data_IF_994814686859
#
_entry.id   IF_994814686859
#
_cell.length_a   1.000
_cell.length_b   1.000
_cell.length_c   1.000
_cell.angle_alpha   90.00
_cell.angle_beta   90.00
_cell.angle_gamma   90.00
#
_symmetry.space_group_name_H-M   'P 1'
#
loop_
_entity.id
_entity.type
_entity.pdbx_description
1 polymer ?
#
# COMPACT_ATOMS: atom_id res chain seq x y z
N UNK A 1 -44.70 22.22 14.98
CA UNK A 1 -44.12 22.68 16.08
C UNK A 1 -42.88 22.99 15.06
N UNK A 2 -41.72 24.19 15.49
CA UNK A 2 -40.59 23.47 14.52
C UNK A 2 -39.38 23.14 15.85
N UNK A 3 -38.52 21.80 14.60
CA UNK A 3 -37.89 21.26 15.75
C UNK A 3 -36.52 22.01 16.10
N UNK A 4 -35.95 22.09 16.91
CA UNK A 4 -34.65 22.98 17.27
C UNK A 4 -35.06 23.88 18.25
N UNK A 5 -36.62 24.27 18.54
CA UNK A 5 -36.91 25.07 19.47
C UNK A 5 -36.69 24.72 21.01
N UNK A 6 -36.66 25.29 21.99
CA UNK A 6 -36.53 24.69 23.75
C UNK A 6 -37.97 24.33 24.11
N UNK A 7 -38.65 24.59 23.56
CA UNK A 7 -39.77 24.22 23.91
C UNK A 7 -40.52 22.73 22.56
N UNK A 8 -39.69 22.19 22.23
CA UNK A 8 -39.96 20.85 21.68
C UNK A 8 -39.61 19.91 21.64
N UNK A 9 -40.19 19.21 22.29
CA UNK A 9 -40.03 18.34 23.06
C UNK A 9 -41.09 16.74 22.54
N UNK A 10 -40.34 15.66 22.46
CA UNK A 10 -41.07 14.27 21.86
C UNK A 10 -40.63 13.21 22.69
N UNK A 11 -41.67 12.33 22.98
CA UNK A 11 -40.76 11.28 23.61
C UNK A 11 -40.19 10.75 22.69
N UNK A 12 -39.17 9.44 22.87
CA UNK A 12 -38.86 8.68 21.87
C UNK A 12 -39.54 7.73 21.03
N UNK A 13 -40.46 7.75 21.64
CA UNK A 13 -41.98 6.40 21.27
C UNK A 13 -42.72 7.49 19.83
N UNK A 14 -43.05 8.76 19.97
CA UNK A 14 -43.34 9.51 19.17
C UNK A 14 -42.28 10.10 18.41
N UNK A 15 -40.90 9.97 18.76
CA UNK A 15 -39.83 10.48 17.56
C UNK A 15 -40.23 9.25 16.22
N UNK A 16 -39.79 7.84 17.19
CA UNK A 16 -39.66 6.75 16.04
C UNK A 16 -41.00 6.78 15.28
N UNK A 17 -42.16 7.13 15.81
CA UNK A 17 -43.68 7.22 14.48
C UNK A 17 -43.62 7.96 13.90
N UNK A 18 -43.48 9.37 14.43
CA UNK A 18 -42.94 10.44 13.42
C UNK A 18 -42.23 10.50 12.15
N UNK A 19 -40.94 10.35 12.52
CA UNK A 19 -39.90 10.06 11.57
C UNK A 19 -39.51 8.78 11.00
N UNK A 20 -40.24 7.61 11.58
CA UNK A 20 -40.49 6.40 10.66
C UNK A 20 -38.58 5.77 11.19
N UNK A 21 -38.15 6.30 12.08
CA UNK A 21 -36.88 6.04 12.63
C UNK A 21 -36.55 4.41 12.71
N UNK A 22 -35.93 3.64 11.91
CA UNK A 22 -35.29 2.26 12.16
C UNK A 22 -34.38 1.95 12.58
N UNK A 23 -33.34 2.81 13.49
CA UNK A 23 -32.18 2.88 14.26
C UNK A 23 -32.70 3.38 15.93
N UNK A 24 -33.77 2.85 16.01
CA UNK A 24 -34.36 3.42 17.66
C UNK A 24 -35.14 2.33 17.97
N UNK A 25 -35.05 1.94 19.28
CA UNK A 25 -36.32 0.92 19.62
C UNK A 25 -36.40 1.17 20.43
N UNK A 26 -37.91 1.47 21.35
CA UNK A 26 -38.36 1.20 22.83
C UNK A 26 -38.61 0.34 23.07
N UNK A 27 -38.34 -0.75 24.00
CA UNK A 27 -38.95 -1.39 25.28
C UNK A 27 -39.51 -0.67 26.67
N UNK A 28 -40.64 -1.07 26.61
CA UNK A 28 -41.57 -0.52 28.02
C UNK A 28 -41.62 -1.93 28.81
N UNK A 29 -41.60 -1.26 30.26
CA UNK A 29 -41.57 -2.34 31.48
C UNK A 29 -40.76 -1.88 32.35
N UNK A 30 -40.74 -2.61 33.30
CA UNK A 30 -39.70 -2.96 34.67
C UNK A 30 -38.23 -2.70 33.92
N UNK A 31 -37.84 -3.59 32.97
CA UNK A 31 -36.30 -4.10 32.40
C UNK A 31 -36.50 -3.37 31.02
N UNK A 32 -37.36 -2.64 30.64
CA UNK A 32 -37.26 -1.68 29.34
C UNK A 32 -36.35 -0.73 28.97
N UNK A 33 -36.00 -0.10 27.98
CA UNK A 33 -35.10 1.19 27.59
C UNK A 33 -35.16 1.52 26.20
N UNK A 34 -34.11 2.53 26.01
CA UNK A 34 -34.04 2.70 24.87
C UNK A 34 -32.72 1.96 24.00
N UNK A 35 -33.14 1.54 23.11
CA UNK A 35 -31.86 0.73 22.36
C UNK A 35 -31.57 1.77 21.29
N UNK A 36 -30.78 2.10 20.56
CA UNK A 36 -30.17 2.63 19.21
C UNK A 36 -29.26 2.45 18.88
N UNK A 37 -29.02 2.28 17.69
CA UNK A 37 -27.98 1.83 16.51
C UNK A 37 -26.50 2.58 17.25
N UNK A 38 -25.17 2.04 17.24
CA UNK A 38 -24.17 3.01 17.43
C UNK A 38 -23.56 4.49 17.80
N UNK A 39 -23.74 4.68 15.82
CA UNK A 39 -23.73 6.24 15.67
C UNK A 39 -24.53 7.11 16.29
N UNK A 40 -25.94 6.43 16.75
CA UNK A 40 -26.90 7.33 16.91
C UNK A 40 -26.51 7.61 18.71
N UNK A 41 -26.08 6.32 19.58
CA UNK A 41 -25.55 6.14 20.45
C UNK A 41 -24.75 6.72 21.09
N UNK A 42 -23.32 6.97 20.16
CA UNK A 42 -22.39 7.86 20.29
C UNK A 42 -22.66 9.32 19.86
N UNK A 43 -23.53 9.47 19.28
CA UNK A 43 -24.27 11.32 19.31
C UNK A 43 -24.61 11.47 20.27
N UNK A 44 -25.86 10.45 20.90
CA UNK A 44 -26.31 11.02 22.20
C UNK A 44 -25.49 11.03 23.33
N UNK A 45 -24.34 10.28 23.49
CA UNK A 45 -23.58 10.62 24.22
C UNK A 45 -22.37 11.76 24.26
N UNK A 46 -21.96 11.92 22.88
CA UNK A 46 -21.47 13.31 22.84
C UNK A 46 -22.09 14.46 23.10
N UNK A 47 -24.05 14.23 23.16
CA UNK A 47 -24.18 15.83 23.30
C UNK A 47 -24.40 15.33 25.03
N UNK A 48 -24.35 14.95 25.60
CA UNK A 48 -25.31 14.70 26.92
C UNK A 48 -23.85 15.02 27.76
N UNK A 49 -22.25 14.64 27.08
CA UNK A 49 -21.13 14.57 28.07
C UNK A 49 -20.28 15.40 27.52
N UNK A 50 -20.13 16.24 27.79
CA UNK A 50 -18.62 17.37 26.66
C UNK A 50 -17.37 16.27 27.27
N UNK A 51 -17.62 15.37 28.30
CA UNK A 51 -16.27 14.98 28.44
C UNK A 51 -15.99 13.66 27.83
N UNK A 52 -16.97 13.14 27.37
CA UNK A 52 -17.46 12.01 26.33
C UNK A 52 -17.04 12.19 24.67
N UNK A 53 -17.17 13.59 24.63
CA UNK A 53 -17.22 14.27 23.35
C UNK A 53 -15.43 14.76 23.31
N UNK A 54 -15.05 15.31 23.93
CA UNK A 54 -13.74 15.19 23.90
C UNK A 54 -12.85 13.93 24.14
N UNK A 55 -13.30 13.10 24.70
CA UNK A 55 -12.65 11.31 24.78
C UNK A 55 -12.58 11.49 23.21
N UNK A 56 -13.80 11.40 22.66
CA UNK A 56 -14.14 10.82 21.37
C UNK A 56 -13.04 11.24 20.26
N UNK A 57 -13.09 12.82 20.50
CA UNK A 57 -11.83 13.91 19.42
C UNK A 57 -10.95 12.94 19.82
N UNK A 58 -10.42 13.23 21.11
CA UNK A 58 -8.37 12.52 21.17
C UNK A 58 -8.64 11.25 20.78
N UNK A 59 -9.22 10.45 20.97
CA UNK A 59 -9.41 8.97 20.55
C UNK A 59 -9.56 8.77 18.85
N UNK A 60 -10.28 9.57 18.19
CA UNK A 60 -10.39 9.74 17.21
C UNK A 60 -8.52 10.15 15.82
N UNK A 61 -8.47 11.39 16.95
CA UNK A 61 -6.64 11.69 16.73
C UNK A 61 -5.45 10.37 17.01
N UNK A 62 -5.74 10.01 18.31
CA UNK A 62 -4.57 9.03 18.80
C UNK A 62 -4.89 8.15 17.48
N UNK A 63 -5.83 7.39 16.96
CA UNK A 63 -6.08 6.86 15.80
C UNK A 63 -5.77 7.16 14.49
N UNK A 64 -5.53 8.52 13.70
CA UNK A 64 -5.49 8.81 12.80
C UNK A 64 -3.79 9.08 13.02
N UNK A 65 -3.33 9.71 14.10
CA UNK A 65 -1.55 9.57 14.15
C UNK A 65 -0.73 8.37 14.05
N UNK A 66 -1.56 7.09 15.04
CA UNK A 66 -1.17 5.79 14.59
C UNK A 66 -1.65 5.17 13.37
N UNK A 67 -2.62 5.48 12.53
CA UNK A 67 -2.30 5.64 11.12
C UNK A 67 -1.34 5.57 10.33
N UNK A 68 -1.28 6.93 10.29
CA UNK A 68 -0.18 7.80 9.59
C UNK A 68 1.47 7.54 9.47
N UNK A 69 1.75 7.09 11.27
CA UNK A 69 2.51 6.42 11.70
C UNK A 69 2.71 4.97 11.08
N UNK A 70 2.01 4.13 11.30
CA UNK A 70 2.27 3.04 10.38
C UNK A 70 2.76 3.15 8.84
N UNK A 71 1.42 3.67 8.18
CA UNK A 71 2.15 4.06 7.04
C UNK A 71 3.77 4.48 6.74
N UNK A 72 3.63 5.59 7.10
CA UNK A 72 5.22 6.10 7.33
C UNK A 72 6.35 4.77 8.12
N UNK A 73 6.24 4.21 8.58
CA UNK A 73 6.96 2.85 8.77
C UNK A 73 6.73 1.75 7.91
N UNK A 74 5.97 1.00 6.93
CA UNK A 74 6.04 0.65 6.34
C UNK A 74 6.54 1.15 5.07
N UNK A 75 6.73 2.31 4.48
CA UNK A 75 7.35 2.40 3.68
C UNK A 75 8.52 2.71 3.96
N UNK A 76 9.18 3.25 5.07
CA UNK A 76 10.30 3.26 5.65
C UNK A 76 10.97 1.83 5.08
N UNK A 77 10.19 0.64 6.00
CA UNK A 77 10.80 -0.22 5.69
C UNK A 77 11.14 -0.78 4.19
N UNK A 78 9.99 -0.60 3.28
CA UNK A 78 9.75 -1.09 2.12
C UNK A 78 10.67 -0.69 1.17
N UNK A 79 11.43 1.48 1.55
CA UNK A 79 12.34 1.51 0.71
C UNK A 79 13.73 1.02 1.45
N UNK A 80 13.89 0.61 2.39
CA UNK A 80 15.47 0.07 3.09
C UNK A 80 15.02 -1.25 2.24
N UNK A 81 14.42 -2.03 2.52
CA UNK A 81 14.69 -3.59 1.85
C UNK A 81 14.98 -3.11 0.17
N UNK A 82 14.32 -2.52 -0.39
CA UNK A 82 14.81 -1.85 -1.63
C UNK A 82 16.02 -1.69 -2.14
N UNK A 83 16.75 -0.97 -1.13
CA UNK A 83 18.38 -0.29 -1.17
C UNK A 83 19.18 -1.07 -1.07
N UNK A 84 18.82 -2.49 -0.10
CA UNK A 84 19.49 -3.68 0.29
C UNK A 84 19.28 -4.61 -0.44
N UNK A 85 18.38 -4.66 -1.15
CA UNK A 85 18.63 -5.47 -2.55
C UNK A 85 18.58 -5.09 -3.46
N UNK A 86 19.18 -3.78 -3.90
CA UNK A 86 19.71 -3.18 -5.10
C UNK A 86 21.22 -3.24 -4.92
N UNK A 87 21.37 -2.64 -3.75
CA UNK A 87 23.19 -3.06 -3.25
C UNK A 87 23.38 -4.68 -3.44
N UNK A 88 22.65 -5.67 -3.10
CA UNK A 88 23.28 -7.06 -3.23
C UNK A 88 23.23 -7.06 -4.20
N UNK A 89 22.39 -6.42 -5.38
CA UNK A 89 22.28 -7.24 -6.84
C UNK A 89 23.62 -6.13 -7.55
N UNK A 90 23.85 -5.19 -7.14
CA UNK A 90 24.96 -4.35 -8.07
C UNK A 90 26.39 -4.94 -7.56
N UNK A 91 26.28 -5.56 -6.22
CA UNK A 91 27.60 -5.95 -5.54
C UNK A 91 28.03 -7.48 -6.32
N UNK A 92 26.53 -8.32 -6.21
CA UNK A 92 26.88 -9.72 -7.51
C UNK A 92 27.43 -9.32 -9.06
N UNK A 93 26.96 -8.08 -9.11
CA UNK A 93 27.14 -7.61 -10.73
C UNK A 93 28.37 -7.50 -10.80
N UNK A 94 29.13 -6.56 -9.87
CA UNK A 94 30.67 -5.98 -9.25
C UNK A 94 31.49 -7.23 -9.46
N UNK A 95 31.15 -8.43 -8.94
CA UNK A 95 31.98 -9.16 -8.55
C UNK A 95 32.28 -10.55 -9.12
N UNK A 96 31.08 -10.81 -10.45
CA UNK A 96 30.66 -12.10 -10.86
C UNK A 96 30.93 -11.33 -12.38
N UNK A 97 30.56 -10.75 -12.99
CA UNK A 97 29.76 -10.11 -13.64
C UNK A 97 31.25 -9.09 -14.58
N UNK A 98 31.43 -8.02 -13.83
CA UNK A 98 32.91 -7.07 -14.17
C UNK A 98 33.94 -7.60 -14.33
N UNK A 99 34.69 -7.84 -15.48
CA UNK A 99 35.88 -8.39 -14.91
C UNK A 99 37.19 -6.78 -14.48
N UNK A 100 37.80 -7.32 -14.13
CA UNK A 100 38.84 -6.66 -12.94
C UNK A 100 39.59 -5.17 -13.63
N UNK A 101 39.83 -5.23 -15.14
CA UNK A 101 40.28 -4.72 -16.25
C UNK A 101 39.57 -3.85 -16.89
N UNK A 102 37.98 -3.56 -16.66
CA UNK A 102 37.14 -3.20 -17.78
C UNK A 102 37.22 -1.28 -17.11
N UNK A 103 36.87 -0.56 -18.23
CA UNK A 103 37.02 0.99 -17.83
C UNK A 103 35.70 1.15 -17.13
N UNK A 104 35.28 2.53 -16.33
CA UNK A 104 33.97 2.59 -15.64
C UNK A 104 33.27 2.97 -17.19
N UNK A 105 33.23 3.60 -18.34
CA UNK A 105 32.15 3.06 -18.90
C UNK A 105 31.40 2.14 -19.21
N UNK A 106 32.68 0.99 -19.51
CA UNK A 106 32.24 -0.63 -19.83
C UNK A 106 31.34 -1.24 -18.84
N UNK A 107 32.18 -0.86 -17.43
CA UNK A 107 31.15 -1.29 -16.48
C UNK A 107 29.63 -1.01 -16.82
N UNK A 108 29.63 0.49 -16.83
CA UNK A 108 28.02 1.21 -16.54
C UNK A 108 27.30 0.72 -17.88
N UNK A 109 27.98 0.14 -19.00
CA UNK A 109 26.95 -0.84 -19.77
C UNK A 109 26.59 -2.15 -19.43
N UNK A 110 27.68 -2.89 -18.38
CA UNK A 110 27.38 -3.83 -17.80
C UNK A 110 26.10 -3.97 -16.94
N UNK A 111 25.71 -2.54 -16.38
CA UNK A 111 25.02 -2.20 -14.99
C UNK A 111 23.55 -1.96 -15.84
N UNK A 112 23.58 -1.26 -17.01
CA UNK A 112 22.65 -0.77 -17.75
C UNK A 112 22.26 -2.42 -18.34
N UNK A 113 22.66 -3.34 -19.00
CA UNK A 113 22.63 -4.79 -19.29
C UNK A 113 21.54 -5.48 -18.19
N UNK A 114 21.89 -5.82 -16.94
CA UNK A 114 21.77 -6.06 -16.34
C UNK A 114 20.11 -5.58 -15.48
N UNK A 115 20.21 -4.31 -15.33
CA UNK A 115 19.25 -3.25 -14.87
C UNK A 115 17.66 -3.53 -16.38
N UNK A 116 18.21 -3.85 -17.46
CA UNK A 116 17.33 -3.72 -18.55
C UNK A 116 16.72 -5.32 -18.30
N UNK A 117 17.87 -6.41 -18.18
CA UNK A 117 17.28 -7.65 -18.10
C UNK A 117 15.80 -7.68 -16.85
N UNK A 118 16.06 -7.20 -15.74
CA UNK A 118 15.02 -7.08 -14.74
C UNK A 118 14.19 -6.09 -15.24
N UNK A 119 13.98 -5.50 -16.29
CA UNK A 119 13.13 -4.27 -16.80
C UNK A 119 12.04 -4.95 -17.75
N UNK A 120 13.12 -6.24 -18.75
CA UNK A 120 12.66 -6.88 -19.56
C UNK A 120 11.64 -8.17 -18.85
N UNK A 121 12.09 -8.40 -17.70
CA UNK A 121 11.65 -9.59 -17.13
C UNK A 121 10.19 -8.86 -16.52
N UNK A 122 10.15 -7.77 -16.15
CA UNK A 122 8.77 -8.01 -14.65
C UNK A 122 7.52 -6.56 -16.31
N UNK A 123 8.36 -6.02 -16.62
CA UNK A 123 8.02 -5.04 -17.77
C UNK A 123 7.44 -5.30 -19.30
N UNK A 124 8.92 -6.84 -19.78
CA UNK A 124 8.20 -6.43 -21.30
C UNK A 124 9.04 -5.50 -21.98
N UNK A 125 10.05 -4.57 -21.41
CA UNK A 125 10.72 -4.06 -22.44
C UNK A 125 11.43 -2.93 -21.64
N UNK A 126 12.91 -2.61 -22.60
CA UNK A 126 13.93 -1.94 -21.81
C UNK A 126 13.89 -0.48 -21.39
N UNK A 127 14.67 0.21 -20.47
CA UNK A 127 14.99 1.28 -20.63
C UNK A 127 14.55 2.55 -21.57
N UNK A 128 15.21 1.51 -22.79
CA UNK A 128 15.41 2.55 -24.20
C UNK A 128 14.00 2.52 -24.51
N UNK A 129 13.18 1.70 -24.99
CA UNK A 129 11.76 1.00 -25.31
C UNK A 129 11.18 2.12 -24.57
N UNK A 130 11.13 2.07 -22.92
CA UNK A 130 10.13 2.53 -22.56
C UNK A 130 10.07 3.73 -22.80
N UNK A 131 11.15 4.67 -22.90
CA UNK A 131 11.57 6.79 -23.18
C UNK A 131 11.11 6.58 -24.43
N UNK A 132 11.49 5.96 -25.51
CA UNK A 132 10.38 6.25 -27.04
C UNK A 132 9.15 6.06 -26.77
N UNK A 133 8.53 5.11 -25.94
CA UNK A 133 6.84 5.33 -25.67
C UNK A 133 6.46 6.21 -25.18
N UNK A 134 7.36 6.64 -24.18
CA UNK A 134 6.86 7.99 -23.58
C UNK A 134 7.75 9.05 -23.50
N UNK A 135 8.06 9.96 -24.47
CA UNK A 135 8.61 10.90 -24.64
C UNK A 135 8.34 12.05 -23.90
N UNK A 136 7.03 12.60 -23.59
CA UNK A 136 6.61 13.67 -22.35
C UNK A 136 6.54 13.35 -21.45
N UNK A 137 7.33 11.87 -20.96
CA UNK A 137 7.33 11.50 -19.12
C UNK A 137 8.89 11.70 -19.00
N UNK A 138 9.04 12.61 -17.92
CA UNK A 138 10.12 12.65 -17.11
C UNK A 138 10.71 11.34 -16.13
N UNK A 139 12.07 10.65 -16.22
CA UNK A 139 12.60 9.81 -15.06
C UNK A 139 12.89 7.93 -16.11
N UNK A 140 12.18 7.59 -15.46
CA UNK A 140 12.19 5.96 -16.01
C UNK A 140 10.97 4.87 -15.71
N UNK A 141 11.04 3.83 -16.28
CA UNK A 141 9.76 3.03 -16.29
C UNK A 141 9.38 2.49 -14.58
N UNK A 142 10.89 2.52 -13.49
CA UNK A 142 10.53 2.28 -12.27
C UNK A 142 9.77 3.12 -11.49
N UNK A 143 9.60 4.66 -12.05
CA UNK A 143 9.50 5.67 -11.67
C UNK A 143 7.40 5.69 -11.60
N UNK A 144 6.98 4.93 -12.80
CA UNK A 144 5.72 5.03 -12.97
C UNK A 144 5.51 3.86 -12.90
N UNK A 145 6.11 2.51 -12.24
CA UNK A 145 5.40 1.27 -11.46
C UNK A 145 4.76 1.48 -10.24
N UNK A 146 3.88 0.48 -10.04
CA UNK A 146 2.52 0.12 -9.23
C UNK A 146 3.38 -0.27 -8.35
N UNK A 147 3.04 -0.29 -6.97
CA UNK A 147 3.95 -0.78 -5.35
C UNK A 147 3.80 -2.31 -5.76
N UNK A 148 2.86 -3.02 -6.42
CA UNK A 148 3.07 -4.85 -6.60
C UNK A 148 4.97 -4.73 -7.27
N UNK A 149 4.35 -3.80 -8.49
CA UNK A 149 5.62 -4.23 -9.34
C UNK A 149 6.86 -3.50 -8.79
N UNK A 150 6.81 -3.11 -7.96
CA UNK A 150 8.36 -2.24 -6.92
C UNK A 150 8.92 -3.65 -6.16
N UNK A 151 7.74 -4.07 -5.33
CA UNK A 151 8.18 -5.02 -4.29
C UNK A 151 8.33 -6.35 -5.31
N UNK A 152 7.86 -6.71 -6.62
CA UNK A 152 8.22 -8.21 -7.37
C UNK A 152 10.08 -7.25 -7.85
N UNK A 153 10.03 -6.30 -8.32
CA UNK A 153 11.44 -6.23 -8.56
C UNK A 153 12.57 -5.91 -7.53
N UNK A 154 12.31 -5.60 -6.79
CA UNK A 154 12.99 -5.66 -5.44
C UNK A 154 13.31 -7.21 -5.05
N UNK A 155 12.32 -8.19 -4.89
CA UNK A 155 12.92 -9.70 -5.06
C UNK A 155 13.41 -9.80 -6.33
N UNK A 156 13.28 -9.61 -7.34
CA UNK A 156 13.86 -9.96 -8.61
C UNK A 156 15.30 -9.82 -8.80
N UNK A 157 15.74 -8.68 -8.14
CA UNK A 157 16.88 -7.92 -7.47
C UNK A 157 17.70 -8.99 -7.04
N UNK A 158 16.87 -9.52 -5.56
CA UNK A 158 17.85 -10.25 -4.98
C UNK A 158 18.11 -12.01 -5.32
N UNK A 159 17.08 -12.30 -5.76
CA UNK A 159 16.97 -13.63 -7.13
C UNK A 159 17.99 -13.62 -7.91
N UNK A 160 18.12 -12.75 -9.03
CA UNK A 160 19.39 -12.20 -9.78
C UNK A 160 20.66 -12.05 -9.52
N UNK A 161 20.90 -11.77 -8.23
CA UNK A 161 21.94 -11.65 -7.35
C UNK A 161 22.53 -12.80 -7.24
N UNK A 162 21.31 -13.79 -6.94
CA UNK A 162 21.70 -15.44 -6.50
C UNK A 162 21.92 -15.90 -7.71
N UNK A 163 21.28 -15.95 -8.77
CA UNK A 163 21.90 -16.61 -10.59
C UNK A 163 22.85 -16.61 -11.18
N UNK A 164 23.03 -15.02 -10.59
CA UNK A 164 24.87 -13.91 -11.17
C UNK A 164 25.70 -15.59 -10.21
N UNK A 165 25.11 -15.35 -8.94
CA UNK A 165 26.75 -16.13 -8.21
C UNK A 165 26.60 -17.38 -8.44
N UNK A 166 25.53 -18.50 -9.22
CA UNK A 166 25.35 -19.27 -9.49
C UNK A 166 25.88 -19.57 -10.74
N UNK A 167 26.80 -18.27 -11.47
CA UNK A 167 27.20 -18.59 -13.02
C UNK A 167 26.15 -18.90 -13.96
N UNK A 168 24.89 -18.49 -14.23
CA UNK A 168 23.71 -19.02 -15.38
C UNK A 168 23.89 -17.36 -15.99
N UNK A 169 24.36 -17.71 -17.33
CA UNK A 169 23.93 -16.93 -18.36
C UNK A 169 22.80 -16.02 -18.28
N UNK A 170 22.91 -14.79 -18.58
CA UNK A 170 21.57 -13.54 -18.97
C UNK A 170 20.36 -13.97 -19.34
N UNK A 171 20.58 -15.03 -20.39
CA UNK A 171 19.57 -15.88 -21.16
C UNK A 171 18.47 -16.79 -20.24
N UNK A 172 19.31 -17.60 -19.55
CA UNK A 172 18.75 -18.37 -18.64
C UNK A 172 17.72 -17.69 -17.31
N UNK A 173 18.74 -16.59 -16.59
CA UNK A 173 18.46 -15.74 -15.99
C UNK A 173 16.86 -15.44 -16.16
N UNK A 174 17.32 -14.47 -17.52
CA UNK A 174 16.18 -13.52 -18.44
C UNK A 174 14.83 -14.63 -18.01
N UNK A 175 14.74 -16.09 -18.31
CA UNK A 175 13.51 -17.12 -18.16
C UNK A 175 12.77 -17.42 -16.87
N UNK A 176 13.91 -17.60 -15.98
CA UNK A 176 13.39 -17.48 -14.63
C UNK A 176 13.11 -16.24 -13.71
N UNK A 177 14.00 -15.44 -13.78
CA UNK A 177 13.34 -14.22 -13.49
C UNK A 177 11.72 -13.70 -14.52
N UNK A 178 11.83 -13.92 -15.58
CA UNK A 178 10.09 -13.70 -16.22
C UNK A 178 9.03 -14.76 -15.19
N UNK A 179 9.19 -15.97 -14.96
CA UNK A 179 8.25 -16.71 -14.24
C UNK A 179 8.67 -16.74 -13.02
N UNK A 180 9.78 -15.99 -12.17
CA UNK A 180 9.23 -15.29 -11.01
C UNK A 180 8.04 -14.47 -10.96
N UNK A 181 8.48 -13.27 -11.74
CA UNK A 181 7.57 -12.11 -11.90
C UNK A 181 6.19 -12.42 -12.50
N UNK A 182 5.72 -13.12 -13.21
CA UNK A 182 4.24 -13.87 -13.12
C UNK A 182 3.82 -14.63 -12.09
N UNK A 183 4.62 -15.20 -11.15
CA UNK A 183 4.04 -15.74 -10.16
C UNK A 183 3.37 -15.29 -8.77
N UNK A 184 4.73 -14.02 -8.85
CA UNK A 184 4.70 -12.97 -7.56
C UNK A 184 3.37 -12.02 -8.11
N UNK A 185 3.40 -11.61 -9.25
CA UNK A 185 2.32 -10.88 -9.45
C UNK A 185 1.08 -11.41 -9.40
N UNK A 186 1.04 -12.26 -9.85
CA UNK A 186 -0.55 -12.92 -9.40
C UNK A 186 -0.49 -13.27 -8.32
N UNK A 187 0.41 -13.82 -7.55
CA UNK A 187 -0.07 -13.55 -5.61
C UNK A 187 -0.40 -11.93 -5.36
N UNK A 188 0.10 -11.15 -5.75
CA UNK A 188 0.04 -9.79 -5.05
C UNK A 188 -1.28 -9.45 -5.68
N UNK A 189 -1.62 -8.93 -6.83
CA UNK A 189 -2.73 -9.12 -7.37
C UNK A 189 -4.15 -9.32 -7.26
N UNK A 190 -3.84 -10.66 -6.81
CA UNK A 190 -4.94 -11.61 -5.76
C UNK A 190 -4.64 -11.41 -4.63
N UNK A 191 -4.10 -10.73 -4.18
CA UNK A 191 -4.00 -10.26 -2.14
C UNK A 191 -5.30 -9.17 -2.02
N UNK A 192 -5.95 -9.85 -1.04
CA UNK A 192 -7.06 -9.02 -0.08
C UNK A 192 -6.35 -7.90 0.70
N UNK A 193 -4.79 -8.28 0.79
CA UNK A 193 -4.23 -7.38 2.23
C UNK A 193 -3.70 -6.16 1.28
N UNK A 194 -3.22 -6.58 -0.76
CA UNK A 194 -2.84 -5.17 -1.28
C UNK A 194 -4.06 -4.18 -1.72
N UNK A 195 -5.18 -5.33 -1.94
CA UNK A 195 -6.81 -4.07 -1.94
C UNK A 195 -6.93 -2.97 -0.86
N UNK A 196 -6.37 -3.23 0.09
CA UNK A 196 -6.50 -2.22 1.11
C UNK A 196 -5.54 -1.46 1.31
N UNK A 197 -4.62 -1.05 0.74
CA UNK A 197 -3.31 -0.28 0.84
C UNK A 197 -3.92 0.51 -0.40
N UNK A 198 -4.35 0.42 -1.71
CA UNK A 198 -4.54 1.25 -2.75
C UNK A 198 -6.26 1.86 -2.26
#
# INVERSE_FOLDING_TARGET
MQAGLPSFVLSTSEWIEKTNAIGIEVKNGKYGGTYAHKDIAFEFGAAISSVFRLFLIKEFQRLKEDELNNKSLEWNLQRTLSKINYRIHTDAIKDEIIPKTVTKEQAMFVYANEADLLNVALFGKTAKQWREQNPDKEGNIRDYASLEQLVVLSNMESINALLIRQGLPQSERLVQLNSVAITQMRSLVNSREFKKLQ
#
